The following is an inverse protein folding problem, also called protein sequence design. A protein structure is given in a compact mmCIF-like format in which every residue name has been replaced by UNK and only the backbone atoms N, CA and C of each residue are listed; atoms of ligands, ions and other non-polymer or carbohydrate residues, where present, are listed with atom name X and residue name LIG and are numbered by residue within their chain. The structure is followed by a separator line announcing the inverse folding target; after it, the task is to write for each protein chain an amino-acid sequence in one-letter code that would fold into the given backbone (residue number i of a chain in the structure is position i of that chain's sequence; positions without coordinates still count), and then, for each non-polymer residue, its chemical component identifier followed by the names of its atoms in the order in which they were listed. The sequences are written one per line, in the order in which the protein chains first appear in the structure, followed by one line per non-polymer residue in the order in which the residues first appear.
data_IF_989096656588
#
_entry.id   IF_989096656588
#
_cell.length_a   1.000
_cell.length_b   1.000
_cell.length_c   1.000
_cell.angle_alpha   90.00
_cell.angle_beta   90.00
_cell.angle_gamma   90.00
#
_symmetry.space_group_name_H-M   'P 1'
#
loop_
_entity.id
_entity.type
_entity.pdbx_description
1 polymer ?
#
# COMPACT_ATOMS: atom_id res chain seq x y z
N UNK A 1 -9.86 -11.53 -23.26
CA UNK A 1 -8.84 -10.12 -23.07
C UNK A 1 -8.62 -9.99 -21.78
N UNK A 2 -7.85 -10.89 -21.20
CA UNK A 2 -7.43 -11.05 -20.28
C UNK A 2 -6.96 -9.55 -19.43
N UNK A 3 -7.36 -9.25 -18.47
CA UNK A 3 -7.35 -8.17 -17.26
C UNK A 3 -6.01 -8.09 -16.79
N UNK A 4 -4.76 -9.03 -17.34
CA UNK A 4 -3.55 -8.72 -16.71
C UNK A 4 -2.82 -7.64 -16.48
N UNK A 5 -1.97 -7.47 -15.24
CA UNK A 5 -1.16 -6.84 -14.95
C UNK A 5 -0.56 -6.38 -16.71
N UNK A 6 0.08 -4.70 -16.90
CA UNK A 6 0.58 -4.58 -17.52
C UNK A 6 2.26 -4.76 -17.03
N UNK A 7 2.80 -5.23 -17.34
CA UNK A 7 4.72 -6.00 -16.97
C UNK A 7 5.22 -4.51 -17.26
N UNK A 8 5.00 -3.26 -17.69
CA UNK A 8 5.74 -2.63 -17.29
C UNK A 8 5.32 -1.38 -16.19
N UNK A 9 4.35 -1.97 -16.04
CA UNK A 9 3.80 -0.94 -14.17
C UNK A 9 3.54 -1.99 -13.30
N UNK A 10 4.56 -3.15 -12.65
CA UNK A 10 4.52 -3.80 -11.77
C UNK A 10 4.11 -3.38 -11.04
N UNK A 11 2.69 -3.46 -10.28
CA UNK A 11 2.11 -3.46 -9.08
C UNK A 11 3.03 -3.80 -7.93
N UNK A 12 4.05 -3.24 -6.69
CA UNK A 12 4.20 -3.44 -5.68
C UNK A 12 3.51 -3.90 -4.67
N UNK A 13 3.60 -4.92 -3.51
CA UNK A 13 2.84 -5.43 -2.63
C UNK A 13 3.35 -4.75 -0.89
N UNK A 14 2.88 -4.21 -0.77
CA UNK A 14 3.39 -3.50 1.12
C UNK A 14 2.15 -4.25 1.83
N UNK A 15 3.27 -4.49 3.10
CA UNK A 15 2.63 -4.39 4.26
C UNK A 15 2.99 -3.16 5.61
N UNK A 16 1.68 -3.24 5.97
CA UNK A 16 1.41 -2.64 6.92
C UNK A 16 1.02 -3.46 8.38
N UNK A 17 1.75 -3.20 9.43
CA UNK A 17 1.31 -3.60 10.69
C UNK A 17 0.64 -3.20 11.43
N UNK A 18 -0.59 -3.05 11.78
CA UNK A 18 -1.42 -2.56 12.79
C UNK A 18 -1.03 -2.23 13.95
N UNK A 19 -1.63 -1.39 14.78
CA UNK A 19 -1.39 -1.02 16.09
C UNK A 19 -2.14 -2.12 16.67
N UNK A 20 -3.55 -2.75 16.04
CA UNK A 20 -3.69 -3.71 17.12
C UNK A 20 -3.74 -5.22 16.76
N UNK A 21 -1.90 -5.24 16.15
CA UNK A 21 -1.43 -6.27 15.85
C UNK A 21 -2.17 -6.61 14.63
N UNK A 22 -1.29 -8.13 13.84
CA UNK A 22 -1.23 -8.60 12.79
C UNK A 22 -0.84 -7.69 11.41
N UNK A 23 -1.09 -8.32 10.41
CA UNK A 23 -0.14 -7.47 8.97
C UNK A 23 -1.29 -7.36 8.09
N UNK A 24 -1.39 -6.45 7.38
CA UNK A 24 -2.64 -5.95 6.67
C UNK A 24 -1.20 -5.99 4.78
N UNK A 25 -2.17 -5.84 4.29
CA UNK A 25 -1.25 -5.95 2.60
C UNK A 25 -2.14 -4.76 1.99
N UNK A 26 -1.39 -3.76 1.52
CA UNK A 26 -1.68 -2.80 0.50
C UNK A 26 -1.41 -3.29 -0.54
N UNK A 27 -1.60 -2.78 -2.00
CA UNK A 27 -1.50 -2.89 -3.48
C UNK A 27 -0.39 -1.16 -3.83
N UNK A 28 1.25 -1.08 -3.85
CA UNK A 28 1.21 0.29 -4.42
C UNK A 28 0.91 -0.02 -6.18
N UNK A 29 0.31 1.16 -6.45
CA UNK A 29 -0.15 1.48 -7.68
C UNK A 29 0.74 3.01 -8.19
N UNK A 30 1.17 3.51 -7.51
CA UNK A 30 1.91 4.81 -8.48
C UNK A 30 3.19 5.43 -7.30
N UNK A 31 4.00 6.14 -7.34
CA UNK A 31 5.10 6.91 -6.75
C UNK A 31 4.59 8.35 -7.54
N UNK A 32 4.36 9.46 -6.42
CA UNK A 32 4.88 11.17 -6.91
C UNK A 32 5.91 11.77 -6.00
N UNK A 33 6.85 11.85 -6.16
CA UNK A 33 7.36 13.03 -5.07
C UNK A 33 7.79 11.76 -4.02
N UNK A 34 7.78 11.93 -2.35
CA UNK A 34 7.28 11.01 -1.54
C UNK A 34 5.83 10.48 -1.25
N UNK A 35 5.16 10.55 -2.06
CA UNK A 35 3.74 9.80 -1.69
C UNK A 35 3.97 9.11 -2.62
N UNK A 36 3.48 8.15 -2.10
CA UNK A 36 2.47 6.40 -2.87
C UNK A 36 1.41 6.19 -2.82
N UNK A 37 0.88 5.89 -3.92
CA UNK A 37 -0.82 5.72 -4.06
C UNK A 37 -1.02 4.49 -4.05
N UNK A 38 -1.78 4.04 -2.73
CA UNK A 38 -2.13 3.07 -2.48
C UNK A 38 -3.47 2.71 -2.81
N UNK A 39 -3.48 1.15 -3.06
CA UNK A 39 -5.06 0.52 -3.12
C UNK A 39 -4.91 -0.35 -1.82
N UNK A 40 -5.69 0.18 -0.54
CA UNK A 40 -6.46 -0.49 0.31
C UNK A 40 -7.35 -1.67 0.26
N UNK A 41 -7.05 -2.81 0.52
CA UNK A 41 -8.21 -4.23 -0.11
C UNK A 41 -9.34 -4.44 0.73
N UNK A 42 -9.42 -3.42 1.92
CA UNK A 42 -10.39 -3.92 3.40
C UNK A 42 -11.68 -3.36 2.14
N UNK A 43 -12.64 -3.91 2.72
CA UNK A 43 -14.32 -3.25 2.28
C UNK A 43 -14.08 -1.59 1.93
N UNK A 44 -15.00 -1.13 0.96
CA UNK A 44 -15.26 0.05 0.80
C UNK A 44 -14.07 1.12 1.20
N UNK A 45 -12.46 0.88 0.97
CA UNK A 45 -11.64 1.45 1.00
C UNK A 45 -11.50 1.81 -0.99
N UNK A 46 -11.13 3.40 -1.12
CA UNK A 46 -10.50 3.71 -2.12
C UNK A 46 -9.12 3.66 -2.20
N UNK A 47 -8.94 4.03 -3.80
CA UNK A 47 -7.04 4.09 -3.48
C UNK A 47 -7.43 5.66 -3.26
N UNK A 48 -5.77 5.80 -2.52
CA UNK A 48 -5.19 6.88 -1.79
C UNK A 48 -3.87 6.98 -1.83
N UNK A 49 -3.68 8.11 -2.10
CA UNK A 49 -1.65 8.68 -1.73
C UNK A 49 -1.71 8.68 -0.15
N UNK A 50 -0.52 8.44 0.16
CA UNK A 50 -0.07 8.76 1.54
C UNK A 50 1.43 9.29 1.35
N UNK A 51 1.94 9.64 2.33
CA UNK A 51 3.36 10.06 2.55
C UNK A 51 4.34 8.53 3.12
N UNK A 52 4.92 8.78 2.12
CA UNK A 52 6.26 7.25 2.61
C UNK A 52 6.55 7.57 3.98
N UNK A 53 7.00 8.95 4.33
CA UNK A 53 7.19 8.93 6.16
C UNK A 53 6.28 9.01 6.77
N UNK A 54 5.52 9.47 6.63
CA UNK A 54 3.72 9.36 7.36
C UNK A 54 3.90 7.69 7.72
N UNK A 55 3.59 6.60 6.55
CA UNK A 55 3.56 5.15 6.72
C UNK A 55 4.61 4.93 7.59
N UNK A 56 6.05 4.93 7.21
CA UNK A 56 7.02 4.78 8.25
C UNK A 56 7.06 4.91 9.84
N UNK A 57 6.65 6.10 10.20
CA UNK A 57 5.98 6.64 10.98
C UNK A 57 4.98 6.12 12.02
N UNK A 58 3.93 5.49 11.20
CA UNK A 58 3.04 5.32 11.75
C UNK A 58 1.86 6.37 11.03
N UNK A 59 0.60 5.49 10.72
CA UNK A 59 -0.15 6.78 10.10
C UNK A 59 -1.58 6.24 10.03
N UNK A 60 -3.04 6.59 9.79
CA UNK A 60 -4.29 5.61 9.54
C UNK A 60 -4.58 6.12 7.82
N UNK A 61 -4.33 4.65 7.82
CA UNK A 61 -4.93 4.79 6.08
C UNK A 61 -6.31 4.04 6.26
N UNK A 62 -7.08 4.18 5.16
CA UNK A 62 -8.80 3.67 5.55
C UNK A 62 -9.21 2.86 6.23
N UNK A 63 -8.58 1.71 6.27
CA UNK A 63 -8.90 0.32 7.09
C UNK A 63 -8.13 0.26 8.16
N UNK A 64 -7.64 1.28 8.80
CA UNK A 64 -6.96 1.27 9.62
C UNK A 64 -5.65 2.13 10.42
N UNK A 65 -5.35 2.17 11.71
CA UNK A 65 -3.49 2.60 11.88
C UNK A 65 -2.50 1.61 12.22
N UNK A 66 -1.20 2.30 12.06
CA UNK A 66 -0.29 1.33 11.51
C UNK A 66 1.10 2.07 11.07
N UNK A 67 1.96 0.82 10.74
CA UNK A 67 3.36 1.03 10.52
C UNK A 67 3.76 0.77 8.97
N UNK A 68 4.13 1.29 7.94
CA UNK A 68 4.67 0.29 6.98
C UNK A 68 5.88 -0.49 7.42
N UNK A 69 6.19 -2.47 7.40
CA UNK A 69 6.82 -3.15 7.78
C UNK A 69 7.59 -3.73 6.53
N UNK A 70 7.09 -3.68 5.16
CA UNK A 70 7.97 -4.65 3.84
C UNK A 70 7.38 -4.35 2.94
N UNK A 71 8.05 -4.43 1.89
CA UNK A 71 7.56 -4.46 0.69
C UNK A 71 8.32 -5.74 -0.67
N UNK A 72 7.29 -6.47 -0.95
CA UNK A 72 7.68 -7.23 -2.72
C UNK A 72 7.95 -6.76 -3.25
N UNK A 73 8.94 -7.15 -4.03
CA UNK A 73 9.30 -6.81 -5.39
C UNK A 73 9.62 -8.24 -6.25
N UNK A 74 8.86 -8.31 -7.36
CA UNK A 74 9.00 -9.84 -8.40
C UNK A 74 10.06 -9.08 -9.34
N UNK A 75 10.74 -10.00 -9.19
CA UNK A 75 12.05 -10.07 -9.88
C UNK A 75 12.03 -10.77 -11.33
#
# INVERSE_FOLDING_TARGET
MDDEINVDEIPLIMRMQWNSGGGHVLVLCGVTGDNLTLIDPWENCVTRSYSYVALLNGTSIQSGTGYYSHTWMSC
#
